data_IF_834687800798
#
_entry.id   IF_834687800798
#
_cell.length_a   1.000
_cell.length_b   1.000
_cell.length_c   1.000
_cell.angle_alpha   90.00
_cell.angle_beta   90.00
_cell.angle_gamma   90.00
#
_symmetry.space_group_name_H-M   'P 1'
#
loop_
_entity.id
_entity.type
_entity.pdbx_description
1 polymer ?
#
# COMPACT_ATOMS: atom_id res chain seq x y z
N UNK A 1 15.98 -10.58 -40.02
CA UNK A 1 16.10 -9.89 -38.98
C UNK A 1 17.69 -9.94 -38.79
N UNK A 2 17.96 -8.89 -38.59
CA UNK A 2 19.61 -8.52 -38.32
C UNK A 2 19.93 -8.86 -36.35
N UNK A 3 21.02 -10.26 -36.59
CA UNK A 3 21.21 -10.52 -35.30
C UNK A 3 22.34 -9.80 -34.72
N UNK A 4 22.75 -8.90 -34.92
CA UNK A 4 22.97 -7.25 -34.31
C UNK A 4 22.26 -6.78 -33.33
N UNK A 5 20.64 -6.77 -33.46
CA UNK A 5 19.59 -5.88 -32.89
C UNK A 5 19.83 -6.64 -31.01
N UNK A 6 20.08 -8.24 -31.02
CA UNK A 6 20.00 -8.99 -29.69
C UNK A 6 21.64 -9.19 -28.86
N UNK A 7 22.06 -8.10 -29.63
CA UNK A 7 23.29 -8.69 -29.37
C UNK A 7 23.92 -7.41 -27.29
N UNK A 8 23.21 -6.64 -27.68
CA UNK A 8 23.19 -5.97 -26.23
C UNK A 8 23.05 -7.00 -25.34
N UNK A 9 21.80 -7.56 -25.63
CA UNK A 9 21.04 -8.58 -24.20
C UNK A 9 21.79 -9.71 -24.25
N UNK A 10 22.72 -10.27 -25.08
CA UNK A 10 23.57 -11.56 -24.84
C UNK A 10 24.76 -11.05 -24.11
N UNK A 11 24.80 -10.01 -24.30
CA UNK A 11 26.55 -9.39 -23.62
C UNK A 11 25.65 -9.20 -22.11
N UNK A 12 24.63 -8.45 -21.38
CA UNK A 12 23.97 -8.38 -20.43
C UNK A 12 24.31 -9.47 -19.23
N UNK A 13 23.07 -10.81 -20.23
CA UNK A 13 23.02 -11.85 -19.96
C UNK A 13 24.88 -12.71 -19.27
N UNK A 14 25.26 -12.91 -20.40
CA UNK A 14 26.67 -13.34 -19.70
C UNK A 14 27.46 -12.54 -18.67
N UNK A 15 27.73 -11.29 -18.83
CA UNK A 15 27.89 -10.75 -17.46
C UNK A 15 27.00 -11.14 -16.28
N UNK A 16 25.54 -10.57 -16.24
CA UNK A 16 25.39 -11.51 -14.81
C UNK A 16 25.69 -12.59 -14.31
N UNK A 17 25.70 -13.78 -15.51
CA UNK A 17 25.58 -14.88 -15.29
C UNK A 17 27.86 -15.01 -14.63
N UNK A 18 28.51 -14.61 -14.99
CA UNK A 18 29.63 -14.39 -14.74
C UNK A 18 29.67 -13.62 -13.36
N UNK A 19 29.15 -12.48 -13.07
CA UNK A 19 29.29 -11.96 -11.36
C UNK A 19 28.03 -12.68 -11.04
N UNK A 20 27.92 -13.66 -11.08
CA UNK A 20 26.42 -14.56 -10.21
C UNK A 20 27.65 -15.60 -9.80
N UNK A 21 28.53 -16.37 -10.42
CA UNK A 21 29.83 -16.91 -10.01
C UNK A 21 31.00 -16.83 -9.63
N UNK A 22 31.43 -15.25 -9.87
CA UNK A 22 32.55 -14.82 -9.31
C UNK A 22 32.52 -14.33 -7.86
N UNK A 23 31.07 -13.14 -8.05
CA UNK A 23 31.03 -12.39 -7.04
C UNK A 23 29.78 -12.66 -5.83
N UNK A 24 29.15 -14.21 -6.06
CA UNK A 24 27.60 -14.32 -6.13
C UNK A 24 27.14 -13.33 -4.66
N UNK A 25 27.99 -12.74 -2.98
CA UNK A 25 27.42 -12.19 -2.38
C UNK A 25 27.15 -10.64 -2.77
N UNK A 26 27.52 -9.95 -3.95
CA UNK A 26 27.23 -8.87 -4.20
C UNK A 26 25.81 -8.77 -5.23
N UNK A 27 26.21 -9.99 -6.15
CA UNK A 27 25.45 -10.04 -7.21
C UNK A 27 23.78 -10.43 -6.74
N UNK A 28 23.80 -11.36 -5.32
CA UNK A 28 22.37 -11.63 -4.93
C UNK A 28 22.07 -11.08 -4.05
N UNK A 29 22.69 -9.70 -3.12
CA UNK A 29 22.41 -9.30 -2.69
C UNK A 29 21.44 -7.86 -3.14
N UNK A 30 22.29 -7.35 -4.28
CA UNK A 30 21.50 -6.08 -5.37
C UNK A 30 20.22 -6.93 -5.68
N UNK A 31 20.02 -8.51 -6.14
CA UNK A 31 19.10 -9.04 -6.72
C UNK A 31 17.82 -9.18 -5.62
N UNK A 32 18.29 -9.53 -4.47
CA UNK A 32 16.96 -9.47 -3.70
C UNK A 32 16.67 -8.06 -2.86
N UNK A 33 17.78 -7.40 -2.84
CA UNK A 33 17.06 -6.26 -2.47
C UNK A 33 16.26 -5.06 -3.76
N UNK A 34 16.52 -5.49 -4.83
CA UNK A 34 15.89 -4.83 -6.23
C UNK A 34 14.07 -5.53 -6.33
N UNK A 35 14.30 -7.04 -5.57
CA UNK A 35 13.27 -7.80 -5.90
C UNK A 35 12.23 -7.60 -4.54
N UNK A 36 12.35 -6.40 -3.21
CA UNK A 36 11.76 -5.42 -2.60
C UNK A 36 11.06 -4.24 -3.34
N UNK A 37 11.14 -3.85 -4.14
CA UNK A 37 10.66 -2.29 -4.49
C UNK A 37 9.68 -2.91 -5.64
N UNK A 38 10.17 -3.86 -6.42
CA UNK A 38 9.53 -4.14 -7.46
C UNK A 38 8.21 -5.06 -7.48
N UNK A 39 8.60 -5.85 -5.77
CA UNK A 39 7.09 -6.54 -5.42
C UNK A 39 6.26 -5.61 -5.30
N UNK A 40 7.15 -4.62 -4.48
CA UNK A 40 6.01 -3.31 -3.77
C UNK A 40 4.95 -2.63 -4.95
N UNK A 41 5.24 -2.61 -6.03
CA UNK A 41 4.76 -2.06 -6.87
C UNK A 41 4.07 -3.39 -7.94
N UNK A 42 4.77 -4.23 -8.27
CA UNK A 42 3.51 -5.14 -9.32
C UNK A 42 2.72 -5.65 -8.12
N UNK A 43 3.16 -6.43 -7.00
CA UNK A 43 2.26 -7.54 -6.49
C UNK A 43 0.78 -6.79 -5.99
N UNK A 44 0.93 -5.30 -5.60
CA UNK A 44 -0.62 -4.91 -4.93
C UNK A 44 -1.45 -4.77 -6.48
N UNK A 45 -0.72 -4.12 -7.52
CA UNK A 45 -1.68 -4.20 -8.80
C UNK A 45 -2.01 -5.60 -9.33
N UNK A 46 -1.52 -6.40 -9.22
CA UNK A 46 -2.11 -8.02 -9.66
C UNK A 46 -2.94 -8.21 -8.54
N UNK A 47 -2.82 -8.04 -7.27
CA UNK A 47 -3.24 -8.69 -5.92
C UNK A 47 -4.94 -8.01 -5.79
N UNK A 48 -5.23 -6.78 -6.29
CA UNK A 48 -6.43 -6.07 -6.52
C UNK A 48 -7.12 -6.40 -7.78
N UNK A 49 -6.36 -7.08 -9.01
CA UNK A 49 -7.06 -6.62 -10.83
C UNK A 49 -7.48 -8.28 -10.63
N UNK A 50 -6.39 -9.35 -9.94
CA UNK A 50 -6.35 -10.47 -10.83
C UNK A 50 -7.13 -11.28 -9.57
N UNK A 51 -6.72 -11.35 -8.47
CA UNK A 51 -7.82 -12.11 -7.05
C UNK A 51 -8.86 -11.08 -6.35
N UNK A 52 -9.06 -9.99 -7.16
CA UNK A 52 -9.97 -9.69 -6.55
C UNK A 52 -10.13 -8.86 -5.01
N UNK A 53 -9.00 -8.98 -4.45
CA UNK A 53 -8.48 -8.27 -3.18
C UNK A 53 -8.93 -7.07 -2.61
N UNK A 54 -10.03 -6.80 -1.99
CA UNK A 54 -10.09 -5.88 -1.06
C UNK A 54 -9.72 -5.17 -0.18
N UNK A 55 -8.71 -3.82 0.11
CA UNK A 55 -7.95 -3.32 1.66
C UNK A 55 -9.14 -3.50 2.16
N UNK A 56 -8.79 -3.46 3.83
CA UNK A 56 -9.75 -3.55 4.82
C UNK A 56 -10.51 -2.50 5.06
N UNK A 57 -11.61 -1.87 5.56
CA UNK A 57 -11.76 -0.30 5.63
C UNK A 57 -11.39 -0.12 7.17
N UNK A 58 -10.42 1.25 6.90
CA UNK A 58 -9.37 1.40 8.45
C UNK A 58 -10.75 1.56 9.49
N UNK A 59 -10.24 1.63 10.69
CA UNK A 59 -11.27 1.25 11.89
C UNK A 59 -10.81 2.44 12.25
N UNK A 60 -12.00 3.35 13.21
CA UNK A 60 -11.85 4.62 13.47
C UNK A 60 -11.03 4.79 14.71
N UNK A 61 -10.49 6.06 14.14
CA UNK A 61 -8.99 5.99 15.63
C UNK A 61 -9.25 7.09 16.37
N UNK A 62 -10.85 7.66 16.18
CA UNK A 62 -11.55 8.78 16.91
C UNK A 62 -12.96 8.49 17.23
N UNK A 63 -13.76 9.09 17.96
CA UNK A 63 -14.86 8.88 17.92
C UNK A 63 -15.51 9.71 16.53
N UNK A 64 -16.60 9.06 16.47
CA UNK A 64 -17.14 9.13 14.90
C UNK A 64 -18.47 10.17 14.71
N UNK A 65 -17.43 11.47 15.19
CA UNK A 65 -19.14 12.39 14.87
C UNK A 65 -19.65 12.54 13.75
N UNK A 66 -20.84 12.48 14.07
CA UNK A 66 -22.15 12.96 12.91
C UNK A 66 -21.62 14.31 12.71
N UNK A 67 -21.28 14.07 11.10
CA UNK A 67 -21.58 15.53 10.48
C UNK A 67 -22.87 15.85 10.08
N UNK A 68 -23.73 16.39 11.08
CA UNK A 68 -24.70 17.26 11.28
C UNK A 68 -24.58 18.75 12.28
N UNK A 69 -25.80 19.13 12.33
CA UNK A 69 -26.13 20.68 12.80
C UNK A 69 -26.74 19.44 14.00
N UNK A 70 -26.12 20.56 15.57
CA UNK A 70 -26.44 20.13 16.66
C UNK A 70 -27.96 19.88 16.20
N UNK A 71 -29.14 19.06 17.01
CA UNK A 71 -30.50 18.79 16.91
C UNK A 71 -30.69 19.86 18.34
N UNK A 72 -31.57 20.77 18.08
CA UNK A 72 -31.82 21.92 19.36
C UNK A 72 -32.51 21.09 20.47
N UNK A 73 -33.20 20.37 19.99
CA UNK A 73 -34.51 19.74 21.09
C UNK A 73 -34.02 18.35 20.85
N UNK A 74 -33.47 18.20 22.09
CA UNK A 74 -32.67 16.70 22.81
C UNK A 74 -33.56 16.55 23.98
N UNK A 75 -35.42 16.11 24.68
CA UNK A 75 -35.89 15.92 25.52
C UNK A 75 -35.16 14.95 25.83
N UNK A 76 -35.52 14.73 27.59
CA UNK A 76 -35.55 13.39 28.21
C UNK A 76 -34.19 13.53 29.27
N UNK A 77 -33.49 14.07 29.34
CA UNK A 77 -32.66 14.04 30.94
C UNK A 77 -32.37 16.04 31.29
N UNK A 78 -33.08 16.85 30.83
CA UNK A 78 -33.51 17.42 31.61
C UNK A 78 -33.56 17.76 33.02
N UNK A 79 -32.72 18.56 34.11
CA UNK A 79 -32.70 18.51 35.41
C UNK A 79 -34.25 18.96 35.22
N UNK A 80 -35.14 18.65 36.45
CA UNK A 80 -36.26 18.84 37.48
C UNK A 80 -36.94 19.99 37.68
N UNK A 81 -35.44 20.68 37.73
CA UNK A 81 -35.04 22.04 38.13
C UNK A 81 -35.87 23.59 37.25
N UNK A 82 -36.49 23.37 38.11
CA UNK A 82 -37.68 24.63 37.23
C UNK A 82 -37.23 26.08 38.14
N UNK A 83 -36.56 27.01 37.12
CA UNK A 83 -35.89 28.36 37.78
C UNK A 83 -37.18 28.88 38.45
N UNK A 84 -37.42 29.61 39.41
CA UNK A 84 -38.45 30.30 39.77
C UNK A 84 -38.31 31.55 39.96
N UNK A 85 -39.59 32.05 38.61
CA UNK A 85 -39.81 33.02 38.34
C UNK A 85 -38.63 34.28 37.70
N UNK A 86 -38.37 34.65 37.15
CA UNK A 86 -38.63 35.96 36.02
C UNK A 86 -40.23 36.75 36.08
#
# INVERSE_FOLDING_TARGET
>A
MSAAALNPFRRSYLYCQRRAHEQPVIFYSLAIGAVGPVAVVVVPSVRKSWFGWKPVERPPTTYPLPNRAREATVEGFEDGWKPASA
#
